data_IF_121082579817
#
_entry.id   IF_121082579817
#
_cell.length_a   1.000
_cell.length_b   1.000
_cell.length_c   1.000
_cell.angle_alpha   90.00
_cell.angle_beta   90.00
_cell.angle_gamma   90.00
#
_symmetry.space_group_name_H-M   'P 1'
#
loop_
_entity.id
_entity.type
_entity.pdbx_description
1 polymer ?
2 non-polymer ?
3 non-polymer ?
4 non-polymer ?
5 non-polymer ?
6 water ?
#
# COMPACT_ATOMS: atom_id res chain seq x y z
N UNK A 1 -21.96 12.39 15.19
CA UNK A 1 -22.23 13.80 14.76
C UNK A 1 -23.41 13.90 13.75
N UNK A 2 -23.71 15.10 13.24
CA UNK A 2 -25.00 15.36 12.60
C UNK A 2 -25.09 15.14 11.07
N UNK A 3 -23.98 14.83 10.40
CA UNK A 3 -24.04 14.47 8.98
C UNK A 3 -24.55 13.03 8.82
N UNK A 4 -25.50 12.84 7.91
CA UNK A 4 -26.09 11.54 7.71
C UNK A 4 -25.11 10.61 7.04
N UNK A 5 -25.25 9.32 7.29
CA UNK A 5 -24.47 8.32 6.54
C UNK A 5 -24.78 8.41 5.05
N UNK A 6 -26.04 8.69 4.68
CA UNK A 6 -26.39 8.87 3.26
C UNK A 6 -25.53 9.96 2.60
N UNK A 7 -25.30 11.09 3.31
CA UNK A 7 -24.50 12.20 2.78
C UNK A 7 -23.01 11.84 2.68
N UNK A 8 -22.48 11.18 3.71
CA UNK A 8 -21.07 10.72 3.65
C UNK A 8 -20.87 9.79 2.44
N UNK A 9 -21.76 8.81 2.32
CA UNK A 9 -21.68 7.84 1.20
C UNK A 9 -21.74 8.53 -0.17
N UNK A 10 -22.64 9.50 -0.31
CA UNK A 10 -22.76 10.23 -1.57
C UNK A 10 -21.53 11.07 -1.87
N UNK A 11 -21.01 11.76 -0.86
CA UNK A 11 -19.81 12.57 -1.04
C UNK A 11 -18.61 11.72 -1.50
N UNK A 12 -18.37 10.60 -0.84
CA UNK A 12 -17.21 9.78 -1.14
C UNK A 12 -17.37 9.13 -2.52
N UNK A 13 -18.57 8.63 -2.82
CA UNK A 13 -18.87 8.16 -4.17
C UNK A 13 -18.53 9.24 -5.23
N UNK A 14 -18.91 10.48 -4.97
CA UNK A 14 -18.65 11.57 -5.92
C UNK A 14 -17.16 11.83 -6.17
N UNK A 15 -16.29 11.56 -5.19
CA UNK A 15 -14.84 11.75 -5.42
C UNK A 15 -14.32 10.80 -6.50
N UNK A 16 -14.81 9.55 -6.49
CA UNK A 16 -14.44 8.58 -7.52
C UNK A 16 -15.10 8.91 -8.86
N UNK A 17 -16.37 9.29 -8.84
CA UNK A 17 -17.08 9.70 -10.06
C UNK A 17 -16.37 10.87 -10.73
N UNK A 18 -15.93 11.85 -9.96
CA UNK A 18 -15.32 13.06 -10.50
C UNK A 18 -13.91 12.81 -11.08
N UNK A 19 -13.17 11.86 -10.52
CA UNK A 19 -11.91 11.38 -11.12
C UNK A 19 -12.14 10.48 -12.34
N UNK A 20 -13.38 10.24 -12.71
CA UNK A 20 -13.75 9.40 -13.84
C UNK A 20 -13.14 7.99 -13.77
N UNK A 21 -13.21 7.41 -12.57
CA UNK A 21 -12.79 6.03 -12.39
C UNK A 21 -13.82 5.24 -11.59
N UNK A 22 -13.46 4.00 -11.29
CA UNK A 22 -14.24 3.12 -10.47
C UNK A 22 -13.35 2.69 -9.32
N UNK A 23 -13.86 2.78 -8.11
CA UNK A 23 -13.05 2.43 -6.96
C UNK A 23 -13.79 2.30 -5.66
N UNK A 24 -13.04 1.87 -4.65
CA UNK A 24 -13.55 1.65 -3.32
C UNK A 24 -12.49 2.12 -2.32
N UNK A 25 -12.92 2.66 -1.18
CA UNK A 25 -12.03 2.89 -0.05
C UNK A 25 -12.66 2.18 1.16
N UNK A 26 -11.86 1.31 1.78
CA UNK A 26 -12.28 0.53 2.94
C UNK A 26 -11.64 1.18 4.16
N UNK A 27 -12.45 1.45 5.19
CA UNK A 27 -11.98 2.04 6.43
C UNK A 27 -12.25 1.03 7.54
N UNK A 28 -11.27 0.83 8.43
CA UNK A 28 -11.44 -0.07 9.56
C UNK A 28 -11.37 0.72 10.87
N UNK A 29 -12.42 0.67 11.67
CA UNK A 29 -12.44 1.33 12.98
C UNK A 29 -12.66 0.24 14.00
N UNK A 30 -11.59 -0.10 14.72
CA UNK A 30 -11.60 -1.23 15.63
C UNK A 30 -11.65 -2.49 14.79
N UNK A 31 -12.70 -3.29 14.98
CA UNK A 31 -12.93 -4.47 14.15
C UNK A 31 -13.90 -4.23 12.97
N UNK A 32 -14.54 -3.06 12.91
CA UNK A 32 -15.60 -2.84 11.91
C UNK A 32 -15.04 -2.27 10.61
N UNK A 33 -15.29 -2.98 9.51
CA UNK A 33 -14.92 -2.54 8.17
C UNK A 33 -16.05 -1.79 7.53
N UNK A 34 -15.79 -0.59 7.01
CA UNK A 34 -16.77 0.18 6.26
C UNK A 34 -16.27 0.39 4.85
N UNK A 35 -17.13 0.11 3.87
CA UNK A 35 -16.81 0.22 2.46
C UNK A 35 -17.52 1.43 1.83
N UNK A 36 -16.76 2.30 1.15
CA UNK A 36 -17.27 3.49 0.50
C UNK A 36 -16.76 3.55 -0.93
N UNK A 37 -17.34 4.41 -1.75
CA UNK A 37 -16.84 4.66 -3.11
C UNK A 37 -17.94 4.48 -4.13
N UNK A 38 -17.57 4.32 -5.40
CA UNK A 38 -18.55 4.17 -6.47
C UNK A 38 -18.56 2.79 -7.08
N UNK A 39 -17.80 1.83 -6.54
CA UNK A 39 -17.83 0.46 -7.07
C UNK A 39 -17.59 -0.55 -5.96
N UNK A 40 -18.58 -0.68 -5.08
CA UNK A 40 -18.42 -1.38 -3.82
C UNK A 40 -18.04 -2.86 -3.98
N UNK A 41 -18.47 -3.48 -5.08
CA UNK A 41 -18.16 -4.88 -5.34
C UNK A 41 -16.67 -5.18 -5.53
N UNK A 42 -15.84 -4.14 -5.71
CA UNK A 42 -14.40 -4.33 -5.76
C UNK A 42 -13.79 -4.82 -4.42
N UNK A 43 -14.52 -4.67 -3.31
CA UNK A 43 -14.00 -4.94 -1.96
C UNK A 43 -13.42 -6.33 -1.74
N UNK A 44 -14.02 -7.37 -2.33
CA UNK A 44 -13.52 -8.75 -2.19
C UNK A 44 -13.02 -9.37 -3.50
N UNK A 45 -12.65 -8.53 -4.48
CA UNK A 45 -12.00 -8.99 -5.70
C UNK A 45 -10.49 -8.90 -5.57
N UNK A 46 -9.80 -9.82 -6.23
CA UNK A 46 -8.34 -9.93 -6.20
C UNK A 46 -7.65 -9.06 -7.26
N UNK A 47 -6.63 -8.31 -6.85
CA UNK A 47 -5.78 -7.51 -7.77
C UNK A 47 -4.33 -7.74 -7.39
N UNK A 48 -3.41 -7.45 -8.32
CA UNK A 48 -2.00 -7.52 -7.97
C UNK A 48 -1.75 -6.42 -6.93
N UNK A 49 -0.84 -6.68 -5.99
CA UNK A 49 -0.53 -5.65 -4.99
C UNK A 49 0.31 -4.53 -5.53
N UNK A 50 1.04 -4.78 -6.61
CA UNK A 50 1.96 -3.81 -7.19
C UNK A 50 2.87 -3.28 -6.07
N UNK A 51 3.21 -2.00 -6.08
CA UNK A 51 4.18 -1.46 -5.14
C UNK A 51 3.74 -1.44 -3.66
N UNK A 52 2.48 -1.78 -3.35
CA UNK A 52 2.08 -1.96 -1.93
C UNK A 52 2.87 -3.13 -1.32
N UNK A 53 3.27 -4.09 -2.14
CA UNK A 53 4.13 -5.18 -1.69
C UNK A 53 5.48 -4.76 -1.10
N UNK A 54 5.96 -3.57 -1.44
CA UNK A 54 7.21 -3.03 -0.85
C UNK A 54 7.17 -3.04 0.66
N UNK A 55 6.00 -2.86 1.27
CA UNK A 55 5.88 -2.95 2.73
C UNK A 55 6.32 -4.32 3.24
N UNK A 56 5.80 -5.38 2.65
CA UNK A 56 6.15 -6.72 3.07
C UNK A 56 7.56 -7.13 2.62
N UNK A 57 7.94 -6.74 1.41
CA UNK A 57 9.29 -6.96 0.89
C UNK A 57 10.31 -6.41 1.91
N UNK A 58 10.11 -5.18 2.38
CA UNK A 58 11.01 -4.57 3.39
C UNK A 58 11.04 -5.31 4.74
N UNK A 59 9.86 -5.71 5.24
CA UNK A 59 9.79 -6.50 6.47
C UNK A 59 10.60 -7.79 6.35
N UNK A 60 10.41 -8.49 5.24
CA UNK A 60 11.07 -9.76 5.01
C UNK A 60 12.59 -9.59 4.91
N UNK A 61 13.03 -8.56 4.17
CA UNK A 61 14.45 -8.32 3.96
C UNK A 61 15.16 -7.90 5.24
N UNK A 62 14.54 -7.01 6.01
CA UNK A 62 15.14 -6.57 7.27
C UNK A 62 15.15 -7.70 8.31
N UNK A 63 14.05 -8.44 8.43
CA UNK A 63 13.97 -9.54 9.40
C UNK A 63 15.07 -10.58 9.13
N UNK A 64 15.30 -10.88 7.86
CA UNK A 64 16.26 -11.90 7.46
C UNK A 64 17.66 -11.37 7.15
N UNK A 65 17.98 -10.17 7.63
CA UNK A 65 19.30 -9.54 7.50
C UNK A 65 19.83 -9.47 6.06
N UNK A 66 18.94 -9.18 5.13
CA UNK A 66 19.32 -8.97 3.74
C UNK A 66 19.67 -7.51 3.46
N UNK A 67 19.35 -6.63 4.41
CA UNK A 67 19.68 -5.22 4.30
C UNK A 67 19.55 -4.61 5.67
N UNK A 68 20.10 -3.41 5.82
CA UNK A 68 19.88 -2.58 6.99
C UNK A 68 19.18 -1.32 6.57
N UNK A 69 18.67 -0.56 7.54
CA UNK A 69 17.95 0.67 7.21
C UNK A 69 18.86 1.81 6.75
N UNK A 70 20.16 1.75 7.04
CA UNK A 70 21.09 2.77 6.57
C UNK A 70 21.89 2.38 5.33
N UNK A 71 21.76 1.13 4.89
CA UNK A 71 22.50 0.65 3.72
C UNK A 71 22.10 1.48 2.50
N UNK A 72 23.09 1.84 1.70
CA UNK A 72 22.85 2.62 0.50
C UNK A 72 22.92 1.65 -0.68
N UNK A 73 21.79 1.49 -1.37
CA UNK A 73 21.71 0.68 -2.57
C UNK A 73 22.17 1.55 -3.75
N UNK A 74 23.31 1.21 -4.33
CA UNK A 74 23.91 2.04 -5.39
C UNK A 74 23.16 1.92 -6.70
N UNK A 75 22.98 3.05 -7.38
CA UNK A 75 22.53 3.04 -8.76
C UNK A 75 23.62 2.42 -9.65
N UNK A 76 23.24 1.44 -10.47
CA UNK A 76 24.16 0.72 -11.36
C UNK A 76 24.63 1.54 -12.59
N UNK A 77 24.03 2.70 -12.81
CA UNK A 77 24.43 3.60 -13.89
C UNK A 77 23.65 3.41 -15.17
N UNK A 78 22.71 2.45 -15.18
CA UNK A 78 21.83 2.22 -16.32
C UNK A 78 20.59 3.10 -16.28
N UNK A 79 20.03 3.37 -17.48
CA UNK A 79 18.86 4.22 -17.62
C UNK A 79 17.67 3.55 -16.92
N UNK A 80 16.88 4.35 -16.21
CA UNK A 80 15.74 3.86 -15.46
C UNK A 80 14.48 4.40 -16.09
N UNK A 81 13.37 3.74 -15.81
CA UNK A 81 12.06 4.18 -16.30
C UNK A 81 11.77 5.62 -15.88
N UNK A 82 12.13 5.98 -14.64
CA UNK A 82 12.02 7.34 -14.10
C UNK A 82 13.40 7.88 -13.73
N UNK A 83 13.73 9.12 -14.17
CA UNK A 83 15.01 9.79 -13.84
C UNK A 83 15.32 9.94 -12.35
N UNK A 84 14.28 10.05 -11.51
CA UNK A 84 14.60 10.18 -10.08
C UNK A 84 15.05 8.89 -9.43
N UNK A 85 14.91 7.74 -10.14
CA UNK A 85 15.47 6.48 -9.67
C UNK A 85 16.97 6.37 -9.95
N UNK A 86 17.55 7.29 -10.75
CA UNK A 86 18.97 7.22 -11.14
C UNK A 86 19.87 7.82 -10.06
N UNK A 87 19.84 7.22 -8.87
CA UNK A 87 20.61 7.68 -7.75
C UNK A 87 20.69 6.56 -6.71
N UNK A 88 21.62 6.76 -5.79
CA UNK A 88 21.88 5.82 -4.71
C UNK A 88 20.86 6.13 -3.62
N UNK A 89 20.32 5.09 -3.00
CA UNK A 89 19.32 5.31 -1.97
C UNK A 89 19.18 4.19 -0.96
N UNK A 90 18.61 4.56 0.17
CA UNK A 90 18.25 3.61 1.24
C UNK A 90 16.89 3.00 0.95
N UNK A 91 16.53 1.96 1.69
CA UNK A 91 15.21 1.34 1.58
C UNK A 91 14.09 2.35 1.81
N UNK A 92 14.29 3.24 2.79
CA UNK A 92 13.29 4.26 3.10
C UNK A 92 13.10 5.27 2.00
N UNK A 93 14.21 5.72 1.42
CA UNK A 93 14.14 6.63 0.27
C UNK A 93 13.47 5.92 -0.91
N UNK A 94 13.82 4.66 -1.13
CA UNK A 94 13.21 3.87 -2.19
C UNK A 94 11.71 3.64 -1.96
N UNK A 95 11.30 3.51 -0.70
CA UNK A 95 9.86 3.37 -0.37
C UNK A 95 9.09 4.61 -0.87
N UNK A 96 9.56 5.79 -0.50
CA UNK A 96 8.93 7.05 -0.87
C UNK A 96 8.89 7.31 -2.38
N UNK A 97 9.94 6.90 -3.10
CA UNK A 97 9.99 7.05 -4.55
C UNK A 97 9.38 5.88 -5.31
N UNK A 98 8.96 4.85 -4.58
CA UNK A 98 8.53 3.56 -5.16
C UNK A 98 9.54 3.04 -6.20
N UNK A 99 10.81 3.03 -5.79
CA UNK A 99 11.92 2.62 -6.64
C UNK A 99 12.00 1.11 -6.73
N UNK A 100 11.28 0.59 -7.72
CA UNK A 100 11.21 -0.83 -8.02
C UNK A 100 12.58 -1.49 -8.10
N UNK A 101 13.59 -0.86 -8.77
CA UNK A 101 14.89 -1.55 -8.86
C UNK A 101 15.56 -1.88 -7.54
N UNK A 102 15.39 -1.03 -6.54
CA UNK A 102 15.96 -1.29 -5.24
C UNK A 102 15.26 -2.47 -4.59
N UNK A 103 13.93 -2.50 -4.68
CA UNK A 103 13.15 -3.59 -4.09
C UNK A 103 13.32 -4.88 -4.87
N UNK A 104 13.63 -4.80 -6.16
CA UNK A 104 13.99 -6.02 -6.92
C UNK A 104 15.33 -6.59 -6.46
N UNK A 105 16.30 -5.71 -6.15
CA UNK A 105 17.58 -6.17 -5.59
C UNK A 105 17.33 -6.86 -4.25
N UNK A 106 16.52 -6.24 -3.39
CA UNK A 106 16.18 -6.85 -2.12
C UNK A 106 15.53 -8.22 -2.28
N UNK A 107 14.56 -8.33 -3.19
CA UNK A 107 13.91 -9.64 -3.46
C UNK A 107 14.91 -10.71 -3.91
N UNK A 108 15.83 -10.33 -4.79
CA UNK A 108 16.88 -11.24 -5.23
C UNK A 108 17.82 -11.69 -4.10
N UNK A 109 18.13 -10.80 -3.16
CA UNK A 109 18.94 -11.18 -2.03
C UNK A 109 18.18 -12.16 -1.15
N UNK A 110 16.90 -11.90 -0.94
CA UNK A 110 16.05 -12.79 -0.17
C UNK A 110 15.97 -14.16 -0.84
N UNK A 111 15.74 -14.16 -2.15
CA UNK A 111 15.67 -15.38 -2.93
C UNK A 111 14.30 -16.03 -2.93
N UNK A 112 14.03 -16.82 -3.97
CA UNK A 112 12.69 -17.36 -4.20
C UNK A 112 12.21 -18.24 -3.06
N UNK A 113 13.06 -19.18 -2.62
CA UNK A 113 12.66 -20.13 -1.58
C UNK A 113 12.24 -19.45 -0.30
N UNK A 114 13.09 -18.56 0.20
CA UNK A 114 12.78 -17.81 1.42
C UNK A 114 11.59 -16.86 1.23
N UNK A 115 11.50 -16.20 0.08
CA UNK A 115 10.37 -15.29 -0.19
C UNK A 115 9.02 -16.05 -0.13
N UNK A 116 8.94 -17.20 -0.79
CA UNK A 116 7.70 -17.99 -0.79
C UNK A 116 7.33 -18.43 0.61
N UNK A 117 8.31 -18.91 1.37
CA UNK A 117 8.06 -19.31 2.75
C UNK A 117 7.57 -18.16 3.63
N UNK A 118 8.14 -16.98 3.45
CA UNK A 118 7.76 -15.84 4.27
C UNK A 118 6.39 -15.29 3.87
N UNK A 119 6.10 -15.28 2.57
CA UNK A 119 4.80 -14.83 2.08
C UNK A 119 3.70 -15.79 2.56
N UNK A 120 3.97 -17.11 2.53
CA UNK A 120 3.06 -18.11 3.16
C UNK A 120 2.91 -17.90 4.66
N UNK A 121 4.03 -17.71 5.36
CA UNK A 121 4.01 -17.54 6.81
C UNK A 121 3.18 -16.33 7.26
N UNK A 122 3.23 -15.24 6.50
CA UNK A 122 2.44 -14.05 6.77
C UNK A 122 0.98 -14.18 6.26
N UNK A 123 0.73 -15.10 5.33
CA UNK A 123 -0.49 -15.41 4.70
C UNK A 123 -1.07 -14.04 4.04
N UNK A 124 -0.24 -13.57 3.11
CA UNK A 124 -0.51 -12.34 2.36
C UNK A 124 -1.23 -12.67 1.06
N UNK A 125 -2.46 -12.16 0.90
CA UNK A 125 -3.24 -12.34 -0.32
C UNK A 125 -3.52 -13.80 -0.62
N UNK A 126 -3.39 -14.18 -1.89
CA UNK A 126 -3.47 -15.57 -2.28
C UNK A 126 -2.20 -16.39 -1.99
N UNK A 127 -1.17 -15.75 -1.40
CA UNK A 127 0.09 -16.40 -0.98
C UNK A 127 0.97 -17.05 -2.08
N UNK A 128 0.66 -16.86 -3.37
CA UNK A 128 1.41 -17.50 -4.46
C UNK A 128 2.33 -16.53 -5.15
N UNK A 129 3.63 -16.83 -5.12
CA UNK A 129 4.61 -15.99 -5.83
C UNK A 129 5.17 -16.62 -7.11
N UNK A 130 4.85 -17.88 -7.39
CA UNK A 130 5.30 -18.54 -8.61
C UNK A 130 6.82 -18.71 -8.64
N UNK A 131 7.42 -18.58 -9.82
CA UNK A 131 8.82 -18.93 -10.06
C UNK A 131 9.77 -17.74 -10.26
N UNK A 132 9.25 -16.53 -10.39
CA UNK A 132 10.05 -15.34 -10.69
C UNK A 132 10.11 -14.40 -9.47
N UNK A 133 11.25 -14.42 -8.77
CA UNK A 133 11.39 -13.69 -7.52
C UNK A 133 11.34 -12.15 -7.63
N UNK A 134 11.55 -11.60 -8.83
CA UNK A 134 11.71 -10.15 -9.00
C UNK A 134 10.54 -9.40 -9.66
N UNK A 135 9.46 -10.11 -9.99
CA UNK A 135 8.27 -9.44 -10.54
C UNK A 135 6.90 -10.03 -10.15
N UNK A 136 6.88 -10.94 -9.18
CA UNK A 136 5.64 -11.64 -8.80
C UNK A 136 4.53 -10.72 -8.25
N UNK A 137 4.92 -9.57 -7.68
CA UNK A 137 4.01 -8.55 -7.13
C UNK A 137 3.49 -7.57 -8.19
N UNK A 138 4.09 -7.59 -9.38
CA UNK A 138 3.83 -6.64 -10.45
C UNK A 138 2.88 -7.18 -11.51
N UNK A 139 3.05 -8.44 -11.89
CA UNK A 139 2.29 -9.03 -13.01
C UNK A 139 1.59 -10.32 -12.65
N UNK A 140 1.47 -10.61 -11.36
CA UNK A 140 1.00 -11.92 -10.90
C UNK A 140 2.15 -12.91 -10.75
N UNK A 141 1.91 -14.08 -10.15
CA UNK A 141 0.56 -14.55 -9.76
C UNK A 141 0.05 -14.06 -8.39
N UNK A 142 0.84 -13.27 -7.65
CA UNK A 142 0.39 -12.82 -6.33
C UNK A 142 -0.75 -11.80 -6.49
N UNK A 143 -1.83 -12.02 -5.74
CA UNK A 143 -3.00 -11.16 -5.76
C UNK A 143 -3.56 -11.02 -4.35
N UNK A 144 -4.32 -9.94 -4.15
CA UNK A 144 -4.86 -9.60 -2.84
C UNK A 144 -6.11 -8.75 -3.01
N UNK A 145 -7.05 -8.87 -2.07
CA UNK A 145 -8.28 -8.07 -2.09
C UNK A 145 -8.08 -6.79 -1.28
N UNK A 146 -8.91 -5.76 -1.55
CA UNK A 146 -8.87 -4.58 -0.69
C UNK A 146 -9.18 -4.83 0.78
N UNK A 147 -10.06 -5.77 1.07
CA UNK A 147 -10.30 -6.20 2.46
C UNK A 147 -9.02 -6.79 3.07
N UNK A 148 -8.35 -7.68 2.34
CA UNK A 148 -7.07 -8.23 2.79
C UNK A 148 -6.00 -7.15 2.99
N UNK A 149 -5.95 -6.14 2.10
CA UNK A 149 -4.98 -5.05 2.24
C UNK A 149 -5.24 -4.18 3.45
N UNK A 150 -6.51 -3.85 3.74
CA UNK A 150 -6.78 -3.05 4.93
C UNK A 150 -6.49 -3.85 6.22
N UNK A 151 -6.71 -5.15 6.19
CA UNK A 151 -6.39 -6.02 7.33
C UNK A 151 -4.88 -6.19 7.54
N UNK A 152 -4.11 -6.18 6.45
CA UNK A 152 -2.66 -6.14 6.53
C UNK A 152 -2.19 -4.83 7.17
N UNK A 153 -2.72 -3.71 6.70
CA UNK A 153 -2.40 -2.41 7.28
C UNK A 153 -2.73 -2.34 8.78
N UNK A 154 -3.87 -2.92 9.15
CA UNK A 154 -4.31 -3.00 10.56
C UNK A 154 -3.28 -3.76 11.39
N UNK A 155 -2.86 -4.91 10.86
CA UNK A 155 -1.82 -5.73 11.51
C UNK A 155 -0.52 -4.95 11.69
N UNK A 156 -0.04 -4.28 10.63
CA UNK A 156 1.24 -3.58 10.72
C UNK A 156 1.12 -2.39 11.67
N UNK A 157 0.04 -1.62 11.56
CA UNK A 157 -0.15 -0.47 12.44
C UNK A 157 -0.11 -0.84 13.93
N UNK A 158 -0.62 -2.04 14.27
CA UNK A 158 -0.64 -2.51 15.66
C UNK A 158 0.43 -3.55 15.96
N UNK A 159 1.46 -3.65 15.12
CA UNK A 159 2.57 -4.58 15.33
C UNK A 159 2.17 -6.03 15.51
N UNK A 160 1.09 -6.45 14.85
CA UNK A 160 0.60 -7.83 14.96
C UNK A 160 1.16 -8.79 13.94
N UNK A 161 1.94 -8.34 12.96
CA UNK A 161 2.51 -9.27 11.98
C UNK A 161 3.56 -10.13 12.68
N UNK A 162 3.85 -11.32 12.14
CA UNK A 162 4.80 -12.22 12.78
C UNK A 162 6.27 -11.88 12.38
N UNK A 163 6.70 -10.71 12.83
CA UNK A 163 8.06 -10.23 12.68
C UNK A 163 8.40 -9.58 14.01
N UNK A 164 9.68 -9.36 14.24
CA UNK A 164 10.10 -8.63 15.44
C UNK A 164 9.45 -7.25 15.47
N UNK A 165 9.16 -6.79 16.67
CA UNK A 165 8.69 -5.42 16.89
C UNK A 165 9.61 -4.37 16.26
N UNK A 166 10.92 -4.57 16.37
CA UNK A 166 11.89 -3.61 15.82
C UNK A 166 11.81 -3.54 14.28
N UNK A 167 11.66 -4.70 13.64
CA UNK A 167 11.46 -4.76 12.20
C UNK A 167 10.23 -3.97 11.74
N UNK A 168 9.11 -4.15 12.45
CA UNK A 168 7.87 -3.47 12.09
C UNK A 168 7.97 -1.97 12.29
N UNK A 169 8.62 -1.56 13.39
CA UNK A 169 8.84 -0.13 13.64
C UNK A 169 9.76 0.52 12.58
N UNK A 170 10.77 -0.20 12.13
CA UNK A 170 11.69 0.31 11.08
C UNK A 170 10.92 0.56 9.77
N UNK A 171 10.06 -0.39 9.39
CA UNK A 171 9.26 -0.24 8.16
C UNK A 171 8.21 0.86 8.29
N UNK A 172 7.56 0.95 9.46
CA UNK A 172 6.57 2.00 9.70
C UNK A 172 7.16 3.41 9.58
N UNK A 173 8.39 3.60 10.07
CA UNK A 173 9.13 4.87 9.91
C UNK A 173 9.29 5.27 8.44
N UNK A 174 9.35 4.31 7.52
CA UNK A 174 9.51 4.57 6.09
C UNK A 174 8.24 5.04 5.39
N UNK A 175 7.09 4.94 6.06
CA UNK A 175 5.80 5.08 5.41
C UNK A 175 5.07 6.37 5.71
N UNK A 176 5.69 7.29 6.43
CA UNK A 176 5.03 8.57 6.74
C UNK A 176 4.97 9.43 5.48
N UNK A 177 3.76 9.73 5.02
CA UNK A 177 3.57 10.51 3.77
C UNK A 177 2.88 11.84 3.94
N UNK A 178 2.17 12.05 5.04
CA UNK A 178 1.51 13.32 5.26
C UNK A 178 1.23 13.54 6.72
N UNK A 179 1.29 14.81 7.13
CA UNK A 179 0.91 15.24 8.46
C UNK A 179 -0.16 16.31 8.28
N UNK A 180 -1.31 16.13 8.92
CA UNK A 180 -2.45 17.03 8.77
C UNK A 180 -2.95 17.35 10.16
N UNK A 181 -2.76 18.59 10.60
CA UNK A 181 -3.28 19.09 11.90
C UNK A 181 -3.19 18.10 13.07
N UNK A 182 -1.98 17.58 13.34
CA UNK A 182 -1.78 16.59 14.42
C UNK A 182 -2.08 15.12 14.10
N UNK A 183 -2.69 14.85 12.94
CA UNK A 183 -2.82 13.48 12.44
C UNK A 183 -1.65 13.18 11.51
N UNK A 184 -1.14 11.96 11.58
CA UNK A 184 -0.11 11.46 10.68
C UNK A 184 -0.69 10.38 9.79
N UNK A 185 -0.39 10.43 8.49
CA UNK A 185 -0.81 9.39 7.57
C UNK A 185 0.39 8.54 7.15
N UNK A 186 0.32 7.25 7.47
CA UNK A 186 1.30 6.27 7.06
C UNK A 186 0.67 5.43 5.97
N UNK A 187 1.31 5.35 4.80
CA UNK A 187 0.74 4.59 3.69
C UNK A 187 1.75 4.31 2.60
N UNK A 188 1.44 3.31 1.77
CA UNK A 188 2.20 3.03 0.57
C UNK A 188 1.24 2.96 -0.61
N UNK A 189 1.60 3.66 -1.68
CA UNK A 189 0.85 3.63 -2.93
C UNK A 189 1.21 2.42 -3.76
N UNK A 190 0.31 2.08 -4.67
CA UNK A 190 0.55 1.01 -5.63
C UNK A 190 -0.06 1.36 -6.97
N UNK A 191 0.61 0.95 -8.05
CA UNK A 191 0.10 1.11 -9.40
C UNK A 191 0.56 -0.06 -10.23
N UNK A 192 -0.39 -0.94 -10.57
CA UNK A 192 -0.13 -2.09 -11.42
C UNK A 192 -0.13 -1.64 -12.86
N UNK A 193 1.05 -1.33 -13.37
CA UNK A 193 1.20 -0.83 -14.73
C UNK A 193 1.25 -1.94 -15.79
N UNK A 194 1.60 -3.15 -15.38
CA UNK A 194 1.75 -4.27 -16.32
C UNK A 194 0.60 -5.25 -16.34
N UNK A 195 -0.58 -4.79 -15.93
CA UNK A 195 -1.82 -5.57 -16.00
C UNK A 195 -2.87 -4.72 -16.69
N UNK A 196 -3.88 -5.34 -17.30
CA UNK A 196 -4.99 -4.57 -17.90
C UNK A 196 -6.32 -5.17 -17.43
N UNK A 197 -7.23 -4.34 -16.89
CA UNK A 197 -6.99 -2.93 -16.55
C UNK A 197 -5.96 -2.74 -15.44
N UNK A 198 -5.47 -1.52 -15.32
CA UNK A 198 -4.45 -1.19 -14.32
C UNK A 198 -5.09 -0.84 -12.98
N UNK A 199 -4.48 -1.33 -11.92
CA UNK A 199 -4.99 -1.15 -10.57
C UNK A 199 -4.18 -0.05 -9.88
N UNK A 200 -4.85 0.75 -9.08
CA UNK A 200 -4.22 1.77 -8.23
C UNK A 200 -4.60 1.48 -6.79
N UNK A 201 -3.64 1.66 -5.88
CA UNK A 201 -3.81 1.39 -4.46
C UNK A 201 -3.26 2.55 -3.65
N UNK A 202 -3.85 2.79 -2.49
CA UNK A 202 -3.17 3.51 -1.41
C UNK A 202 -3.60 2.86 -0.11
N UNK A 203 -2.66 2.21 0.57
CA UNK A 203 -2.98 1.39 1.72
C UNK A 203 -2.16 1.83 2.91
N UNK A 204 -2.82 2.04 4.04
CA UNK A 204 -2.14 2.50 5.24
C UNK A 204 -3.03 2.73 6.45
N UNK A 205 -2.67 3.71 7.27
CA UNK A 205 -3.48 4.08 8.41
C UNK A 205 -3.25 5.54 8.79
N UNK A 206 -4.25 6.10 9.46
CA UNK A 206 -4.14 7.42 10.06
C UNK A 206 -3.81 7.17 11.52
N UNK A 207 -2.79 7.85 12.02
CA UNK A 207 -2.51 7.88 13.46
C UNK A 207 -2.97 9.25 13.95
N UNK A 208 -4.04 9.26 14.73
CA UNK A 208 -4.61 10.52 15.23
C UNK A 208 -3.79 10.98 16.42
N UNK A 209 -3.88 12.28 16.72
CA UNK A 209 -3.16 12.91 17.84
C UNK A 209 -3.27 12.11 19.16
N UNK A 210 -4.50 11.67 19.45
CA UNK A 210 -4.79 10.84 20.64
C UNK A 210 -4.20 9.41 20.67
N UNK A 211 -3.62 8.94 19.57
CA UNK A 211 -3.00 7.63 19.52
C UNK A 211 -3.78 6.55 18.78
N UNK A 212 -5.08 6.78 18.55
CA UNK A 212 -5.91 5.81 17.79
C UNK A 212 -5.40 5.68 16.35
N UNK A 213 -5.39 4.44 15.85
CA UNK A 213 -4.98 4.15 14.47
C UNK A 213 -6.15 3.62 13.66
N UNK A 214 -6.41 4.26 12.51
CA UNK A 214 -7.53 3.92 11.64
C UNK A 214 -6.98 3.45 10.28
N UNK A 215 -6.91 2.13 10.09
CA UNK A 215 -6.45 1.62 8.80
C UNK A 215 -7.39 1.91 7.65
N UNK A 216 -6.82 1.98 6.44
CA UNK A 216 -7.60 2.15 5.23
C UNK A 216 -6.90 1.52 4.03
N UNK A 217 -7.70 1.25 2.99
CA UNK A 217 -7.17 0.84 1.70
C UNK A 217 -8.06 1.40 0.62
N UNK A 218 -7.49 2.23 -0.24
CA UNK A 218 -8.13 2.68 -1.45
C UNK A 218 -7.70 1.78 -2.61
N UNK A 219 -8.67 1.39 -3.43
CA UNK A 219 -8.43 0.57 -4.61
C UNK A 219 -9.24 1.15 -5.75
N UNK A 220 -8.61 1.41 -6.89
CA UNK A 220 -9.34 1.95 -8.05
C UNK A 220 -8.70 1.53 -9.36
N UNK A 221 -9.39 1.81 -10.47
CA UNK A 221 -8.84 1.57 -11.79
C UNK A 221 -8.05 2.80 -12.26
N UNK A 222 -6.78 2.60 -12.61
CA UNK A 222 -5.95 3.68 -13.16
C UNK A 222 -6.17 3.68 -14.68
N UNK A 223 -6.53 4.84 -15.22
CA UNK A 223 -6.94 5.00 -16.63
C UNK A 223 -5.91 5.83 -17.36
N UNK A 224 -5.98 5.79 -18.68
CA UNK A 224 -5.03 6.52 -19.56
C UNK A 224 -4.84 7.97 -19.12
N UNK A 225 -3.59 8.32 -18.79
CA UNK A 225 -3.24 9.69 -18.43
C UNK A 225 -3.83 10.24 -17.15
N UNK A 226 -4.07 9.37 -16.15
CA UNK A 226 -4.37 9.83 -14.78
C UNK A 226 -3.05 10.11 -14.09
N UNK A 227 -3.03 11.10 -13.20
CA UNK A 227 -1.85 11.33 -12.35
C UNK A 227 -1.86 10.38 -11.17
N UNK A 228 -0.68 9.92 -10.76
CA UNK A 228 -0.54 9.11 -9.56
C UNK A 228 -1.21 9.72 -8.34
N UNK A 229 -1.14 11.05 -8.23
CA UNK A 229 -1.64 11.78 -7.05
C UNK A 229 -3.16 11.75 -6.88
N UNK A 230 -3.92 11.30 -7.88
CA UNK A 230 -5.35 11.10 -7.68
C UNK A 230 -5.67 10.08 -6.54
N UNK A 231 -4.78 9.11 -6.33
CA UNK A 231 -4.94 8.12 -5.27
C UNK A 231 -4.91 8.81 -3.92
N UNK A 232 -3.89 9.66 -3.74
CA UNK A 232 -3.75 10.46 -2.54
C UNK A 232 -4.89 11.47 -2.34
N UNK A 233 -5.29 12.13 -3.41
CA UNK A 233 -6.31 13.17 -3.32
C UNK A 233 -7.67 12.61 -2.93
N UNK A 234 -8.07 11.52 -3.56
CA UNK A 234 -9.34 10.88 -3.21
C UNK A 234 -9.29 10.40 -1.77
N UNK A 235 -8.14 9.85 -1.36
CA UNK A 235 -7.99 9.30 -0.02
C UNK A 235 -8.12 10.39 1.03
N UNK A 236 -7.41 11.49 0.84
CA UNK A 236 -7.46 12.59 1.84
C UNK A 236 -8.85 13.21 1.93
N UNK A 237 -9.48 13.46 0.79
CA UNK A 237 -10.87 13.94 0.75
C UNK A 237 -11.85 13.02 1.47
N UNK A 238 -11.70 11.71 1.27
CA UNK A 238 -12.57 10.73 1.93
C UNK A 238 -12.36 10.70 3.43
N UNK A 239 -11.10 10.65 3.86
CA UNK A 239 -10.79 10.63 5.30
C UNK A 239 -11.22 11.93 5.97
N UNK A 240 -11.07 13.06 5.27
CA UNK A 240 -11.52 14.35 5.77
C UNK A 240 -13.05 14.40 5.89
N UNK A 241 -13.76 13.93 4.87
CA UNK A 241 -15.23 13.89 4.89
C UNK A 241 -15.78 13.10 6.09
N UNK A 242 -15.12 12.00 6.43
CA UNK A 242 -15.52 11.19 7.58
C UNK A 242 -15.03 11.72 8.94
N UNK A 243 -14.25 12.81 8.94
CA UNK A 243 -13.70 13.40 10.17
C UNK A 243 -12.52 12.65 10.77
N UNK A 244 -11.93 11.73 10.02
CA UNK A 244 -10.82 10.92 10.51
C UNK A 244 -9.53 11.75 10.55
N UNK A 245 -9.40 12.67 9.59
CA UNK A 245 -8.39 13.75 9.64
C UNK A 245 -9.11 15.08 9.48
X LIG B 1 6.66 0.27 -11.97
X LIG B 1 6.76 1.44 -11.20
X LIG B 1 6.12 1.55 -9.95
X LIG B 1 5.36 0.50 -9.42
X LIG B 1 5.22 -0.66 -10.20
X LIG B 1 5.87 -0.78 -11.44
X LIG B 1 4.59 0.68 -8.07
X LIG B 1 4.55 2.10 -7.55
X LIG B 1 3.22 0.05 -8.12
X LIG B 1 7.40 0.11 -13.43
X LIG B 1 8.59 -0.87 -13.50
X LIG B 1 8.62 -2.33 -13.44
X LIG B 1 10.10 -2.16 -13.80
X LIG B 1 10.00 -0.64 -13.76
X LIG B 1 6.42 -0.42 -14.34
X LIG B 1 7.80 1.41 -13.90
X LIG C 1 3.84 6.95 -9.65
X LIG C 1 3.79 6.86 -11.05
X LIG C 1 3.50 7.99 -11.84
X LIG C 1 3.29 9.22 -11.23
X LIG C 1 3.38 9.34 -9.83
X LIG C 1 3.67 8.21 -9.05
X LIG C 1 3.01 10.45 -12.15
X LIG C 1 1.77 11.31 -11.98
X LIG C 1 4.07 10.82 -13.18
X LIG C 1 4.22 5.64 -8.79
X LIG C 1 5.74 5.77 -9.02
X LIG C 1 6.60 5.28 -10.08
X LIG C 1 7.59 6.30 -9.51
X LIG C 1 6.67 6.63 -8.33
X LIG C 1 3.90 5.72 -7.39
X LIG C 1 3.74 4.43 -9.42
X LIG D 1 16.96 -19.63 -3.77
X LIG D 1 17.74 -20.86 -3.50
X LIG D 1 15.51 -19.97 -3.85
X LIG D 1 17.19 -18.65 -2.68
X LIG D 1 17.38 -19.03 -5.05
X LIG E 1 13.80 -0.22 -14.56
X LIG E 1 12.83 -0.77 -15.12
X LIG E 1 14.85 -0.85 -14.28
X LIG E 1 13.72 1.07 -14.26
X LIG F 1 10.22 -9.16 19.26
X LIG F 1 10.19 -10.41 19.13
X LIG F 1 9.20 -8.46 19.30
X LIG F 1 11.40 -8.54 19.34
X LIG G 1 -2.90 -6.20 20.16
X LIG G 1 -2.38 -7.33 20.01
X LIG G 1 -3.53 -5.63 19.24
X LIG G 1 -2.81 -5.60 21.34
X LIG H 1 9.29 11.35 -8.51
X LIG H 1 9.21 9.57 -8.73
#
# INVERSE_FOLDING_TARGET
>A
MHISSQQHEKAIKSYFDEAQTQGVIIIKEGKNLSTYGNALARANKEYVPASTFKMLNALIGLENHKATTNEIFKWDGKKRTYPXWEKDMTLGEAMALSAVPVYQELARRTGLELMQKEVKRVNFGNTNIGTQVDNFWLVGPLKITPVQEVNFADDLAHNRLPFKLETQEEVKKMLLIKEVNGSKIYAKSGWGMGVTPQVGWLTGWVEQANGKKIPFSLNLEMKEGMSGSIRNEITYKSLENLGII
>B hetero
1 JW8 C1 C2 C3 C4 C5 C6 B7 O8 O9 S10 N11 C12 C13 C14 O15 O16
>C hetero
1 JW8 C1 C2 C3 C4 C5 C6 B7 O8 O9 S10 N11 C12 C13 C14 O15 O16
>D hetero
1 SO4 S O1 O2 O3 O4
>E hetero
1 BCT C O1 O2 O3
>F hetero
1 BCT C O1 O2 O3
>G hetero
1 BCT C O1 O2 O3
>H hetero
1 MEE C S
#
